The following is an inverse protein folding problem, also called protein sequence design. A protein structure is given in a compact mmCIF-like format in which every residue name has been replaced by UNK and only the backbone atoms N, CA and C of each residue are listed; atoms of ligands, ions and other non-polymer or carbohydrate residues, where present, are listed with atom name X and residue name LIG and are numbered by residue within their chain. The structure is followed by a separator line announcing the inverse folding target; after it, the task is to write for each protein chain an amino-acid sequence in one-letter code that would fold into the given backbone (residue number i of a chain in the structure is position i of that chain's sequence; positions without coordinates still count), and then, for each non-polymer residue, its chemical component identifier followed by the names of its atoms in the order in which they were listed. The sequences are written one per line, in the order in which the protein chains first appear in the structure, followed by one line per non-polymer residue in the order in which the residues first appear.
data_IF_705145314549
#
_entry.id   IF_705145314549
#
_cell.length_a   1.000
_cell.length_b   1.000
_cell.length_c   1.000
_cell.angle_alpha   90.00
_cell.angle_beta   90.00
_cell.angle_gamma   90.00
#
_symmetry.space_group_name_H-M   'P 1'
#
loop_
_entity.id
_entity.type
_entity.pdbx_description
1 polymer ?
#
# COMPACT_ATOMS: atom_id res chain seq x y z
N UNK A 1 5.09 8.16 8.78
CA UNK A 1 5.28 8.01 7.05
C UNK A 1 4.11 7.79 6.73
N UNK A 2 3.14 6.72 7.62
CA UNK A 2 1.86 6.31 6.94
C UNK A 2 0.63 7.39 6.84
N UNK A 3 0.78 8.56 7.64
CA UNK A 3 -0.51 9.80 7.41
C UNK A 3 -0.32 10.82 6.51
N UNK A 4 1.31 10.94 5.60
CA UNK A 4 1.33 11.24 4.06
C UNK A 4 1.16 10.04 2.94
N UNK A 5 0.75 8.91 3.49
CA UNK A 5 0.99 8.13 2.26
C UNK A 5 -0.86 7.73 2.24
N UNK A 6 -1.68 7.69 3.70
CA UNK A 6 -2.50 7.34 3.98
C UNK A 6 -3.83 9.03 3.42
N UNK A 7 -3.61 10.24 3.76
CA UNK A 7 -3.56 11.43 3.02
C UNK A 7 -3.23 11.46 2.21
N UNK A 8 -2.85 10.60 1.16
CA UNK A 8 -2.30 11.50 -0.46
C UNK A 8 -1.62 12.67 -0.10
N UNK A 9 -1.15 13.08 1.09
CA UNK A 9 -0.18 14.57 1.45
C UNK A 9 1.30 14.54 0.63
N UNK A 10 1.38 14.04 -0.25
CA UNK A 10 2.97 14.39 -0.87
C UNK A 10 2.86 14.45 -2.79
N UNK A 11 3.54 15.11 -3.33
CA UNK A 11 3.73 15.25 -4.58
C UNK A 11 5.42 14.53 -5.01
N UNK A 12 5.98 14.57 -4.32
CA UNK A 12 7.39 13.91 -5.08
C UNK A 12 7.90 13.08 -3.77
N UNK A 13 9.05 12.12 -4.21
CA UNK A 13 9.36 11.54 -3.43
C UNK A 13 10.47 12.41 -2.22
N UNK A 14 11.04 13.62 -2.61
CA UNK A 14 11.33 14.32 -1.90
C UNK A 14 10.90 14.99 -0.39
N UNK A 15 9.18 15.12 -0.62
CA UNK A 15 8.64 15.16 0.52
C UNK A 15 8.44 14.28 1.75
N UNK A 16 8.33 13.03 1.02
CA UNK A 16 8.38 11.23 1.64
C UNK A 16 10.15 11.45 2.88
N UNK A 17 11.13 11.78 1.58
CA UNK A 17 12.36 12.09 2.76
C UNK A 17 12.95 13.30 3.47
N UNK A 18 12.11 14.21 3.22
CA UNK A 18 12.01 15.31 4.69
C UNK A 18 11.26 14.69 5.61
N UNK A 19 10.13 14.14 5.53
CA UNK A 19 9.02 13.43 6.80
C UNK A 19 9.85 12.74 7.10
N UNK A 20 10.50 11.80 6.40
CA UNK A 20 11.58 10.79 7.25
C UNK A 20 12.36 11.17 8.25
N UNK A 21 13.22 12.38 7.49
CA UNK A 21 14.08 12.97 8.59
C UNK A 21 13.36 14.06 9.83
N UNK A 22 12.30 14.26 9.40
CA UNK A 22 11.67 15.56 10.63
C UNK A 22 11.09 14.91 11.98
N UNK A 23 10.73 12.99 11.31
CA UNK A 23 10.52 12.89 12.04
C UNK A 23 11.71 11.45 12.87
N UNK A 24 12.59 11.06 12.21
CA UNK A 24 13.40 10.46 12.52
C UNK A 24 15.19 10.96 12.95
N UNK A 25 14.92 12.38 12.82
CA UNK A 25 16.13 13.46 12.68
C UNK A 25 16.79 13.62 14.12
N UNK A 26 16.35 12.30 15.51
CA UNK A 26 17.01 12.69 16.74
C UNK A 26 18.17 11.87 17.24
N UNK A 27 18.93 12.04 17.44
CA UNK A 27 20.15 11.05 17.78
C UNK A 27 20.10 11.39 19.13
N UNK A 28 20.63 9.53 19.49
CA UNK A 28 20.56 9.02 21.13
C UNK A 28 22.21 8.81 20.45
N UNK A 29 22.96 8.65 21.85
CA UNK A 29 24.38 8.40 22.02
C UNK A 29 24.77 8.55 23.77
N UNK A 30 25.65 7.65 24.26
CA UNK A 30 26.34 7.35 25.08
C UNK A 30 27.46 8.82 24.84
N UNK A 31 27.61 9.43 26.51
CA UNK A 31 28.06 10.37 26.52
C UNK A 31 29.70 10.18 26.11
N UNK A 32 29.93 11.24 25.03
CA UNK A 32 31.53 11.14 24.58
C UNK A 32 31.99 11.09 26.12
N UNK A 33 33.21 10.15 26.47
CA UNK A 33 34.41 10.00 27.28
C UNK A 33 35.05 11.40 27.06
N UNK A 34 34.74 12.66 28.53
CA UNK A 34 35.35 13.54 28.55
C UNK A 34 36.91 13.18 28.82
N UNK A 35 37.13 14.48 27.67
CA UNK A 35 39.02 14.41 27.52
C UNK A 35 39.11 14.49 29.09
N UNK A 36 40.17 13.86 29.50
CA UNK A 36 40.63 13.69 31.14
C UNK A 36 41.38 15.24 32.04
N UNK A 37 40.99 16.05 31.09
CA UNK A 37 40.98 17.93 31.50
C UNK A 37 39.84 18.49 31.63
N UNK A 38 38.59 18.16 31.82
CA UNK A 38 37.43 18.71 32.50
C UNK A 38 36.68 18.31 33.75
N UNK A 39 37.60 19.41 35.00
CA UNK A 39 36.74 18.97 36.29
C UNK A 39 35.53 18.98 36.65
N UNK A 40 34.79 18.63 35.37
CA UNK A 40 32.95 18.48 35.90
C UNK A 40 32.60 17.28 35.32
N UNK A 41 32.32 16.03 36.52
CA UNK A 41 31.72 14.94 35.94
C UNK A 41 30.52 14.63 35.78
N UNK A 42 29.90 15.73 34.67
CA UNK A 42 28.75 15.60 34.14
C UNK A 42 28.95 15.82 32.18
N UNK A 43 28.66 13.86 32.43
CA UNK A 43 28.83 12.90 31.38
C UNK A 43 27.62 12.83 30.94
N UNK A 44 26.56 13.61 30.80
CA UNK A 44 25.38 13.76 29.72
C UNK A 44 25.44 13.49 28.64
N UNK A 45 24.67 12.19 28.42
CA UNK A 45 24.49 11.56 26.91
C UNK A 45 23.84 12.34 26.35
N UNK A 46 23.56 12.27 25.00
CA UNK A 46 22.99 12.39 23.49
C UNK A 46 21.60 11.78 23.91
N UNK A 47 20.12 12.47 24.16
CA UNK A 47 18.71 12.02 24.62
C UNK A 47 17.95 12.98 23.68
N UNK A 48 17.36 12.35 22.54
CA UNK A 48 16.41 12.97 21.90
C UNK A 48 16.89 14.43 21.25
N UNK A 49 18.18 14.79 21.18
CA UNK A 49 18.51 15.95 20.46
C UNK A 49 18.50 16.40 18.80
N UNK A 50 17.68 17.09 18.56
CA UNK A 50 17.47 17.19 16.87
C UNK A 50 18.66 17.79 16.27
N UNK A 51 18.99 16.54 15.51
CA UNK A 51 20.30 16.92 14.60
C UNK A 51 20.13 16.76 13.42
N UNK A 52 18.25 17.09 12.57
CA UNK A 52 18.15 16.69 11.03
C UNK A 52 19.29 16.82 10.41
N UNK A 53 20.12 17.79 10.03
CA UNK A 53 21.13 17.98 9.15
C UNK A 53 22.17 16.83 8.83
N UNK A 54 22.65 16.64 10.20
CA UNK A 54 23.16 15.68 10.79
C UNK A 54 23.13 14.61 10.06
N UNK A 55 21.58 14.09 10.46
CA UNK A 55 21.03 13.16 10.01
C UNK A 55 21.00 12.48 8.28
N UNK A 56 20.48 13.67 8.05
CA UNK A 56 20.37 14.09 6.33
C UNK A 56 22.22 13.48 5.80
N UNK A 57 23.19 14.42 6.34
CA UNK A 57 24.58 13.84 5.48
C UNK A 57 25.03 12.47 5.71
N UNK A 58 24.60 11.74 6.99
CA UNK A 58 24.78 10.49 7.25
C UNK A 58 23.63 10.01 5.80
N UNK A 59 22.40 9.49 5.72
CA UNK A 59 21.75 9.33 4.78
C UNK A 59 22.52 9.57 3.61
N UNK A 60 23.39 10.60 2.72
CA UNK A 60 23.12 10.93 1.73
C UNK A 60 24.56 10.29 1.44
N UNK A 61 25.40 9.40 2.29
CA UNK A 61 26.33 8.57 2.60
C UNK A 61 26.22 6.93 2.48
N UNK A 62 25.06 6.79 2.82
CA UNK A 62 24.83 5.27 2.90
C UNK A 62 24.39 4.75 1.67
N UNK A 63 25.60 3.50 1.12
CA UNK A 63 25.43 2.66 0.41
C UNK A 63 24.09 1.12 0.54
N UNK A 64 23.74 0.85 1.52
CA UNK A 64 22.99 -0.16 1.94
C UNK A 64 22.05 0.29 2.70
N UNK A 65 21.06 -0.48 2.76
CA UNK A 65 20.06 -0.29 3.62
C UNK A 65 19.47 -1.88 4.05
N UNK A 66 19.20 -2.03 5.30
CA UNK A 66 18.94 -3.72 5.52
C UNK A 66 18.05 -3.55 7.49
N UNK A 67 16.79 -4.50 7.05
CA UNK A 67 16.34 -4.38 8.21
C UNK A 67 15.86 -6.35 7.87
N UNK A 68 15.57 -6.12 9.28
CA UNK A 68 14.97 -7.83 10.08
C UNK A 68 14.25 -7.95 10.40
N UNK A 69 13.75 -9.52 10.06
CA UNK A 69 12.50 -10.38 10.33
C UNK A 69 12.91 -11.30 11.00
N UNK A 70 12.19 -11.32 12.78
CA UNK A 70 12.87 -11.92 13.14
C UNK A 70 11.55 -13.21 13.28
N UNK A 71 10.85 -13.20 12.89
CA UNK A 71 9.27 -13.80 12.80
C UNK A 71 8.85 -14.03 11.84
N UNK A 72 7.72 -14.95 11.47
CA UNK A 72 6.59 -15.87 10.13
C UNK A 72 5.50 -15.17 10.17
N UNK A 73 4.87 -14.47 11.16
CA UNK A 73 3.87 -14.98 11.82
C UNK A 73 2.98 -13.23 10.74
N UNK A 74 3.99 -12.72 10.21
CA UNK A 74 3.57 -11.46 9.57
C UNK A 74 4.91 -11.01 8.22
N UNK A 75 4.92 -10.90 7.70
CA UNK A 75 5.60 -9.89 6.09
C UNK A 75 5.53 -8.58 6.10
N UNK A 76 6.31 -8.44 5.03
CA UNK A 76 6.08 -7.04 4.54
C UNK A 76 5.46 -6.00 3.71
N UNK A 77 4.21 -6.98 3.59
CA UNK A 77 3.10 -6.77 3.54
C UNK A 77 1.71 -7.00 3.83
N UNK A 78 2.29 -7.25 5.39
CA UNK A 78 1.43 -7.51 6.30
C UNK A 78 1.38 -6.19 7.76
N UNK A 79 2.29 -5.70 7.53
CA UNK A 79 2.57 -4.59 8.33
C UNK A 79 3.06 -3.03 7.82
N UNK A 80 2.82 -2.15 8.58
CA UNK A 80 3.18 -0.92 8.06
C UNK A 80 4.56 -0.21 8.19
N UNK A 81 5.12 -0.74 9.38
CA UNK A 81 6.14 -0.19 9.94
C UNK A 81 7.34 -0.78 8.85
N UNK A 82 7.56 -2.16 7.80
CA UNK A 82 8.76 -2.47 7.36
C UNK A 82 8.82 -1.20 6.16
N UNK A 83 7.63 -0.65 5.42
CA UNK A 83 7.75 0.41 3.98
C UNK A 83 8.36 1.07 5.32
N UNK A 84 7.31 1.91 6.30
CA UNK A 84 8.06 3.65 7.04
C UNK A 84 9.56 3.43 7.58
N UNK A 85 9.61 2.21 7.86
CA UNK A 85 11.40 2.28 8.50
C UNK A 85 11.73 2.04 7.29
N UNK A 86 12.31 0.71 6.20
CA UNK A 86 13.23 0.40 5.62
C UNK A 86 12.79 1.48 4.28
N UNK A 87 11.38 1.03 3.40
CA UNK A 87 11.07 1.83 2.48
C UNK A 87 11.57 3.38 3.08
N UNK A 88 11.46 3.72 3.65
CA UNK A 88 11.28 5.31 4.23
C UNK A 88 12.63 6.07 4.05
N UNK A 89 13.48 5.04 4.57
CA UNK A 89 15.42 5.30 4.65
C UNK A 89 15.55 4.58 2.93
N UNK A 90 15.12 3.83 2.49
CA UNK A 90 15.50 3.80 1.12
C UNK A 90 15.30 5.27 0.66
N UNK A 91 14.20 5.76 0.34
CA UNK A 91 13.18 6.94 -0.31
C UNK A 91 14.56 8.12 -0.20
N UNK A 92 15.34 8.31 1.37
CA UNK A 92 15.39 9.63 1.85
C UNK A 92 17.09 9.04 1.32
N UNK A 93 17.90 7.93 1.61
CA UNK A 93 18.84 7.86 0.81
C UNK A 93 19.16 8.18 -0.42
N UNK A 94 18.23 7.66 -1.52
CA UNK A 94 18.04 7.95 -2.87
C UNK A 94 17.79 9.53 -3.29
N UNK A 95 16.79 10.07 -2.58
CA UNK A 95 16.66 12.23 -2.46
C UNK A 95 18.28 12.25 -2.24
N UNK A 96 18.33 12.22 -1.26
CA UNK A 96 19.52 12.32 -0.65
C UNK A 96 21.24 12.56 -1.30
N UNK A 97 21.27 11.25 -2.05
CA UNK A 97 22.54 10.83 -2.84
C UNK A 97 22.51 10.76 -3.95
N UNK A 98 21.24 10.96 -4.40
CA UNK A 98 20.71 10.75 -6.23
C UNK A 98 20.96 9.37 -6.53
N UNK A 99 21.35 8.23 -5.42
CA UNK A 99 21.81 7.14 -5.94
C UNK A 99 20.95 5.90 -5.32
N UNK A 100 20.10 5.20 -6.04
CA UNK A 100 19.12 4.30 -4.90
C UNK A 100 20.41 3.32 -4.24
N UNK A 101 20.22 2.45 -2.88
CA UNK A 101 21.02 2.02 -2.13
C UNK A 101 20.49 0.77 -2.73
N UNK A 102 22.20 -0.23 -2.48
CA UNK A 102 21.36 -1.78 -2.44
C UNK A 102 20.53 -2.23 -0.69
N UNK A 103 19.29 -2.41 -0.98
CA UNK A 103 18.54 -2.76 -0.02
C UNK A 103 18.36 -4.10 0.30
N UNK A 104 18.24 -4.41 1.88
CA UNK A 104 18.25 -6.11 1.95
C UNK A 104 17.50 -6.53 2.68
N UNK A 105 16.38 -7.08 3.10
CA UNK A 105 15.74 -7.96 3.65
C UNK A 105 16.40 -9.46 4.71
N UNK A 106 16.55 -9.28 5.92
CA UNK A 106 17.38 -10.33 6.69
C UNK A 106 16.13 -11.08 7.35
N UNK A 107 15.59 -12.19 6.62
CA UNK A 107 14.89 -13.06 7.67
C UNK A 107 15.64 -14.16 8.71
N UNK A 108 15.51 -13.71 9.83
CA UNK A 108 15.84 -14.42 11.20
C UNK A 108 15.19 -15.15 11.40
N UNK A 109 13.69 -15.78 10.93
CA UNK A 109 12.42 -16.55 11.34
C UNK A 109 13.00 -18.03 11.94
N UNK A 110 13.93 -18.10 10.74
CA UNK A 110 14.79 -19.48 11.93
C UNK A 110 16.24 -19.33 12.05
N UNK A 111 16.52 -18.85 13.32
CA UNK A 111 17.83 -18.87 13.79
C UNK A 111 18.69 -20.21 13.47
N UNK A 112 18.75 -20.93 12.97
CA UNK A 112 19.50 -21.98 12.86
C UNK A 112 20.14 -21.77 11.09
N UNK A 113 19.08 -21.14 10.34
CA UNK A 113 18.92 -20.69 9.00
C UNK A 113 18.65 -19.32 8.79
N UNK A 114 19.75 -18.54 9.20
CA UNK A 114 18.88 -16.87 8.46
C UNK A 114 19.55 -16.92 7.08
N UNK A 115 18.87 -16.11 6.26
CA UNK A 115 18.79 -15.83 4.79
C UNK A 115 18.43 -14.45 4.64
N UNK A 116 19.60 -13.60 3.88
CA UNK A 116 19.31 -12.54 3.36
C UNK A 116 19.00 -12.59 1.78
N UNK A 117 17.86 -11.93 1.79
CA UNK A 117 17.49 -11.51 0.43
C UNK A 117 17.63 -9.98 -0.03
N UNK A 118 17.81 -9.83 -1.27
CA UNK A 118 17.15 -8.36 -1.59
C UNK A 118 15.90 -8.09 -1.69
N UNK A 119 15.20 -6.71 -0.94
CA UNK A 119 14.35 -6.17 -1.17
C UNK A 119 13.51 -6.82 -2.13
N UNK A 120 14.06 -6.70 -3.58
CA UNK A 120 13.35 -6.68 -4.54
C UNK A 120 12.61 -8.45 -4.91
N UNK A 121 13.52 -9.15 -4.04
CA UNK A 121 13.72 -11.27 -4.29
C UNK A 121 12.38 -11.25 -2.81
N UNK A 122 12.49 -10.19 -2.01
CA UNK A 122 11.51 -10.37 -1.16
C UNK A 122 10.35 -10.14 -0.95
N UNK A 123 10.34 -8.88 -1.62
CA UNK A 123 8.69 -8.47 -2.55
C UNK A 123 8.44 -9.85 -3.14
N UNK A 124 8.77 -9.58 -4.19
CA UNK A 124 8.76 -11.19 -5.30
C UNK A 124 8.24 -12.00 -4.77
N UNK A 125 8.71 -12.81 -3.73
CA UNK A 125 8.56 -13.87 -3.02
C UNK A 125 7.10 -13.91 -2.26
N UNK A 126 6.97 -12.57 -0.87
CA UNK A 126 5.76 -12.33 -0.59
C UNK A 126 4.62 -12.51 -0.99
N UNK A 127 4.91 -11.64 -2.39
CA UNK A 127 3.58 -11.19 -3.85
C UNK A 127 3.29 -12.46 -4.00
N UNK A 128 4.04 -13.61 -4.48
CA UNK A 128 4.17 -14.85 -4.94
C UNK A 128 3.75 -15.92 -3.57
N UNK A 129 4.22 -15.96 -2.56
CA UNK A 129 3.67 -17.12 -1.36
C UNK A 129 2.74 -16.61 -0.77
N UNK A 130 1.95 -15.11 -0.43
CA UNK A 130 0.88 -15.10 0.12
C UNK A 130 -0.22 -14.03 -0.46
N UNK A 131 0.45 -12.82 -0.89
CA UNK A 131 -0.93 -12.34 -1.61
C UNK A 131 -1.51 -13.01 -3.05
N UNK A 132 -0.77 -14.09 -3.79
CA UNK A 132 -1.44 -14.60 -4.68
C UNK A 132 -1.90 -16.07 -4.33
N UNK A 133 -1.41 -16.19 -3.55
CA UNK A 133 -1.26 -17.79 -2.61
C UNK A 133 -3.17 -18.02 -2.55
N UNK A 134 -3.94 -18.66 -3.70
CA UNK A 134 -5.09 -19.62 -3.47
C UNK A 134 -5.58 -19.74 -2.19
N UNK A 135 -4.45 -19.89 -1.01
CA UNK A 135 -4.94 -20.53 -0.10
C UNK A 135 -5.48 -19.75 1.20
N UNK A 136 -4.07 -18.26 1.11
CA UNK A 136 -4.37 -17.29 1.70
C UNK A 136 -5.68 -16.74 1.13
N UNK A 137 -5.95 -16.45 0.08
CA UNK A 137 -7.06 -16.14 -0.67
C UNK A 137 -8.15 -16.46 -0.25
N UNK A 138 -8.44 -17.96 0.00
CA UNK A 138 -9.58 -18.60 0.98
C UNK A 138 -9.38 -18.45 2.11
N UNK A 139 -8.92 -18.29 2.66
CA UNK A 139 -8.20 -18.25 4.43
C UNK A 139 -9.01 -17.48 4.15
N UNK A 140 -8.80 -16.26 3.95
CA UNK A 140 -9.13 -14.61 4.15
C UNK A 140 -10.65 -14.53 4.38
N UNK A 141 -11.07 -15.06 3.20
CA UNK A 141 -12.91 -15.61 2.72
C UNK A 141 -13.42 -16.10 3.95
N UNK A 142 -12.70 -16.39 4.96
CA UNK A 142 -13.65 -17.42 5.67
C UNK A 142 -13.52 -16.28 7.18
N UNK A 143 -13.14 -15.51 7.14
CA UNK A 143 -12.79 -14.67 7.92
C UNK A 143 -14.15 -13.03 7.51
N UNK A 144 -14.63 -13.01 6.74
CA UNK A 144 -15.73 -11.81 6.35
C UNK A 144 -14.94 -10.39 5.89
N UNK A 145 -15.47 -9.48 7.12
CA UNK A 145 -15.28 -8.18 7.13
C UNK A 145 -13.51 -8.37 7.25
N UNK A 146 -12.76 -8.93 8.02
CA UNK A 146 -11.47 -8.86 8.73
C UNK A 146 -10.93 -9.48 7.41
N UNK A 147 -11.08 -10.45 7.36
CA UNK A 147 -10.70 -10.83 6.18
C UNK A 147 -10.04 -9.83 4.89
N UNK A 148 -11.25 -9.60 4.56
CA UNK A 148 -11.33 -8.42 3.60
C UNK A 148 -10.16 -7.26 3.76
N UNK A 149 -10.56 -6.69 4.91
CA UNK A 149 -9.82 -5.71 5.49
C UNK A 149 -8.35 -6.14 5.39
N UNK A 150 -7.36 -7.36 5.27
CA UNK A 150 -6.39 -8.01 5.34
C UNK A 150 -5.86 -8.21 3.78
N UNK A 151 -6.78 -8.17 3.11
CA UNK A 151 -6.42 -8.01 1.47
C UNK A 151 -6.40 -6.57 1.38
N UNK A 152 -6.83 -5.51 1.56
CA UNK A 152 -7.20 -4.22 1.30
C UNK A 152 -5.56 -3.40 1.60
N UNK A 153 -5.02 -4.17 3.57
CA UNK A 153 -4.08 -3.25 4.05
C UNK A 153 -2.92 -4.15 2.98
N UNK A 154 -2.67 -5.35 2.56
CA UNK A 154 -1.87 -5.68 1.75
C UNK A 154 -1.55 -5.12 0.23
N UNK A 155 -2.51 -4.70 0.02
CA UNK A 155 -1.99 -3.35 -1.34
C UNK A 155 -2.03 -2.13 -0.87
N UNK A 156 -2.14 -1.37 0.30
CA UNK A 156 -2.13 -0.12 0.25
C UNK A 156 -0.53 -0.38 0.77
N UNK A 157 0.32 -1.27 1.41
CA UNK A 157 1.04 -1.52 1.90
C UNK A 157 2.24 -1.80 0.54
N UNK A 158 1.91 -2.94 -0.15
CA UNK A 158 2.59 -3.11 -1.50
C UNK A 158 2.82 -1.07 -2.64
N UNK A 159 1.55 -0.33 -2.46
CA UNK A 159 1.75 0.63 -3.10
C UNK A 159 2.64 1.88 -1.97
N UNK A 160 2.78 1.61 -0.82
CA UNK A 160 3.58 2.12 0.08
C UNK A 160 5.22 1.82 -0.55
N UNK A 161 5.64 0.98 -0.70
CA UNK A 161 6.74 0.14 -0.69
C UNK A 161 7.20 0.73 -2.04
N UNK A 162 6.17 0.47 -3.24
CA UNK A 162 6.60 1.03 -4.33
C UNK A 162 6.83 2.66 -4.11
N UNK A 163 5.69 3.25 -3.66
CA UNK A 163 6.38 4.57 -3.62
C UNK A 163 7.70 5.50 -3.02
N UNK A 164 8.24 4.33 -1.92
CA UNK A 164 9.39 4.52 -1.30
C UNK A 164 10.73 3.49 -2.23
N UNK A 165 10.08 3.38 -2.74
CA UNK A 165 11.21 2.16 -3.41
C UNK A 165 11.69 1.85 -4.43
N UNK A 166 10.26 2.22 -5.46
CA UNK A 166 10.12 2.15 -6.61
C UNK A 166 10.87 0.19 -7.39
N UNK A 167 10.48 -0.43 -6.25
CA UNK A 167 10.88 -1.76 -6.56
C UNK A 167 9.71 -2.72 -7.01
N UNK A 168 8.15 -2.65 -7.06
CA UNK A 168 7.05 -3.27 -7.72
C UNK A 168 7.05 -2.94 -8.93
N UNK A 169 7.04 -4.37 -9.81
CA UNK A 169 6.88 -4.50 -11.50
C UNK A 169 5.67 -4.37 -11.67
N UNK A 170 5.34 -3.54 -13.08
CA UNK A 170 3.80 -3.56 -13.53
C UNK A 170 2.92 -4.98 -13.24
N UNK A 171 3.85 -5.92 -13.63
CA UNK A 171 2.89 -7.36 -13.60
C UNK A 171 2.52 -7.89 -12.47
N UNK A 172 3.31 -7.22 -11.47
CA UNK A 172 2.63 -7.77 -10.05
C UNK A 172 1.61 -6.97 -9.43
N UNK A 173 1.68 -5.32 -10.11
CA UNK A 173 0.13 -4.56 -9.56
C UNK A 173 -1.23 -5.40 -10.65
N UNK A 174 -0.70 -5.87 -11.90
CA UNK A 174 -1.81 -6.53 -12.55
C UNK A 174 -2.03 -8.19 -11.66
N UNK A 175 -1.08 -8.49 -11.57
CA UNK A 175 -1.36 -9.95 -10.71
C UNK A 175 -2.10 -9.66 -9.53
N UNK A 176 -1.87 -8.72 -8.44
CA UNK A 176 -2.57 -8.42 -7.45
C UNK A 176 -3.97 -7.55 -7.72
N UNK A 177 -4.34 -6.95 -9.12
CA UNK A 177 -5.85 -6.58 -9.67
C UNK A 177 -6.46 -7.75 -9.88
N UNK A 178 -5.96 -8.50 -10.79
CA UNK A 178 -6.61 -9.68 -11.23
C UNK A 178 -7.30 -10.48 -10.26
N UNK A 179 -6.13 -10.77 -9.27
CA UNK A 179 -6.50 -11.67 -7.87
C UNK A 179 -7.25 -11.59 -6.85
N UNK A 180 -7.22 -9.95 -6.62
CA UNK A 180 -7.93 -9.03 -5.38
C UNK A 180 -9.05 -8.42 -5.72
N UNK A 181 -9.28 -7.70 -6.80
CA UNK A 181 -10.37 -7.22 -7.53
C UNK A 181 -10.91 -7.99 -8.33
N UNK A 182 -10.52 -8.20 -9.71
CA UNK A 182 -11.36 -8.65 -11.09
C UNK A 182 -11.89 -10.10 -10.72
N UNK A 183 -11.01 -11.24 -10.23
CA UNK A 183 -11.42 -12.41 -9.63
C UNK A 183 -12.80 -11.99 -8.96
N UNK A 184 -13.62 -12.58 -10.21
CA UNK A 184 -15.25 -12.61 -10.02
C UNK A 184 -15.56 -13.45 -8.43
N UNK A 185 -15.07 -14.04 -8.13
CA UNK A 185 -15.15 -15.09 -6.58
C UNK A 185 -14.87 -14.29 -5.62
N UNK A 186 -13.57 -13.18 -5.30
CA UNK A 186 -13.12 -12.64 -4.60
C UNK A 186 -14.05 -11.00 -4.96
N UNK A 187 -14.04 -10.68 -6.44
CA UNK A 187 -15.21 -9.56 -6.29
C UNK A 187 -16.65 -9.79 -5.19
N UNK A 188 -17.32 -10.84 -5.46
CA UNK A 188 -18.29 -10.81 -4.77
C UNK A 188 -18.01 -11.21 -3.29
N UNK A 189 -16.99 -11.90 -2.99
CA UNK A 189 -17.31 -11.72 -1.28
C UNK A 189 -16.80 -10.37 -1.41
N UNK A 190 -15.77 -9.37 -1.34
CA UNK A 190 -15.52 -8.61 -0.96
C UNK A 190 -16.77 -7.52 -1.01
N UNK A 191 -17.88 -7.42 -2.16
CA UNK A 191 -18.96 -6.63 -2.21
C UNK A 191 -19.73 -7.29 -1.15
N UNK A 192 -20.14 -8.49 -0.24
CA UNK A 192 -20.82 -8.87 0.29
C UNK A 192 -20.27 -8.71 1.84
N UNK A 193 -18.81 -8.26 2.02
CA UNK A 193 -18.60 -8.40 3.00
C UNK A 193 -17.46 -6.83 3.54
N UNK A 194 -16.82 -6.36 2.84
CA UNK A 194 -16.66 -5.18 3.52
C UNK A 194 -15.97 -4.45 1.71
N UNK A 195 -17.32 -3.84 1.00
CA UNK A 195 -17.50 -2.63 -0.19
C UNK A 195 -16.58 -2.08 -0.31
N UNK A 196 -16.34 -1.36 1.23
CA UNK A 196 -15.29 -0.47 1.55
C UNK A 196 -13.75 -0.71 1.06
N UNK A 197 -13.77 -1.87 1.80
CA UNK A 197 -11.85 -2.35 1.58
C UNK A 197 -11.82 -2.57 -0.50
N UNK A 198 -12.90 -2.86 -0.73
CA UNK A 198 -12.88 -3.42 -2.27
C UNK A 198 -12.87 -1.57 -3.08
N UNK A 199 -13.60 -0.79 -3.00
CA UNK A 199 -13.22 0.49 -3.04
C UNK A 199 -11.56 1.37 -2.93
N UNK A 200 -11.36 0.97 -1.41
CA UNK A 200 -10.02 1.34 -0.98
C UNK A 200 -9.23 0.81 -2.06
N UNK A 201 -9.10 -0.22 -2.05
CA UNK A 201 -8.14 -1.31 -3.00
C UNK A 201 -8.30 -0.96 -4.39
N UNK A 202 -9.09 -0.29 -5.36
CA UNK A 202 -9.38 -0.14 -6.27
C UNK A 202 -9.05 1.59 -6.16
N UNK A 203 -8.76 2.61 -5.67
CA UNK A 203 -8.22 3.75 -5.39
C UNK A 203 -6.94 3.95 -5.33
N UNK A 204 -6.33 2.85 -4.39
CA UNK A 204 -5.02 2.84 -4.17
C UNK A 204 -4.31 2.05 -5.43
N UNK A 205 -5.23 1.33 -6.52
CA UNK A 205 -4.16 0.88 -7.50
C UNK A 205 -4.26 2.08 -8.59
N UNK A 206 -5.53 2.69 -8.40
CA UNK A 206 -5.73 3.54 -9.08
C UNK A 206 -4.58 4.78 -9.15
N UNK A 207 -4.52 5.21 -7.94
CA UNK A 207 -3.21 6.42 -7.71
C UNK A 207 -1.65 5.76 -8.22
N UNK A 208 -1.99 4.64 -7.90
CA UNK A 208 -0.16 3.63 -8.44
C UNK A 208 -0.95 4.15 -9.83
N UNK A 209 -1.47 4.11 -10.81
CA UNK A 209 -1.54 4.40 -12.33
C UNK A 209 -0.94 5.75 -12.34
N UNK A 210 -1.69 6.91 -11.59
CA UNK A 210 -1.86 8.18 -11.75
C UNK A 210 -1.00 8.74 -11.53
N UNK A 211 0.29 8.33 -9.99
CA UNK A 211 1.33 8.66 -9.87
C UNK A 211 2.49 7.94 -10.83
N UNK A 212 2.41 7.43 -11.91
CA UNK A 212 3.86 6.28 -12.62
C UNK A 212 3.93 5.38 -12.08
N UNK A 213 4.02 5.11 -10.98
CA UNK A 213 4.00 3.65 -10.43
C UNK A 213 3.91 2.36 -10.85
N UNK A 214 2.56 2.40 -11.50
CA UNK A 214 1.76 1.15 -12.30
C UNK A 214 1.73 1.75 -13.68
N UNK A 215 2.62 1.20 -14.41
CA UNK A 215 2.18 1.90 -15.89
C UNK A 215 1.00 0.74 -16.71
N UNK A 216 -0.04 0.78 -16.98
CA UNK A 216 -1.53 0.94 -17.40
C UNK A 216 -1.90 0.37 -18.61
N UNK A 217 -0.14 0.12 -19.60
CA UNK A 217 -0.72 0.22 -20.55
C UNK A 217 -2.33 -0.43 -21.42
N UNK A 218 -2.27 -1.98 -20.62
CA UNK A 218 -2.99 -2.68 -20.81
C UNK A 218 -5.06 -2.42 -20.03
N UNK A 219 -4.91 -1.04 -20.00
CA UNK A 219 -6.14 -0.59 -20.10
C UNK A 219 -6.76 -1.09 -18.33
N UNK A 220 -5.95 -0.84 -17.48
CA UNK A 220 -6.07 -1.33 -16.05
C UNK A 220 -6.74 -0.21 -15.52
N UNK A 221 -6.43 0.73 -15.69
CA UNK A 221 -6.45 2.28 -15.17
C UNK A 221 -8.00 2.69 -15.59
N UNK A 222 -8.59 2.37 -16.35
CA UNK A 222 -9.89 2.47 -17.13
C UNK A 222 -10.81 1.47 -16.37
N UNK A 223 -10.22 0.48 -16.48
CA UNK A 223 -11.36 -0.42 -15.52
C UNK A 223 -11.38 -0.63 -14.11
N UNK A 224 -10.35 0.40 -13.06
CA UNK A 224 -10.37 0.50 -11.99
C UNK A 224 -11.06 1.73 -11.85
N UNK A 225 -11.44 2.62 -12.46
CA UNK A 225 -12.11 4.02 -12.77
C UNK A 225 -13.92 3.77 -12.94
N UNK A 226 -14.01 1.96 -14.21
CA UNK A 226 -15.18 1.96 -14.28
C UNK A 226 -15.53 1.25 -12.98
N UNK A 227 -14.99 0.33 -12.07
CA UNK A 227 -15.31 -0.35 -11.07
C UNK A 227 -15.86 0.49 -9.71
N UNK A 228 -14.89 1.53 -9.66
CA UNK A 228 -15.22 2.64 -8.57
C UNK A 228 -16.78 3.32 -9.31
N UNK A 229 -16.71 3.56 -10.36
CA UNK A 229 -18.22 4.53 -10.65
C UNK A 229 -19.42 3.67 -10.66
N UNK A 230 -19.26 2.39 -10.46
CA UNK A 230 -20.13 1.34 -10.30
C UNK A 230 -20.00 1.12 -8.97
N UNK A 231 -19.50 1.22 -7.96
CA UNK A 231 -19.88 1.24 -6.52
C UNK A 231 -20.26 2.40 -6.26
N UNK A 232 -20.08 4.00 -6.79
CA UNK A 232 -20.70 5.00 -6.24
C UNK A 232 -22.25 5.08 -6.67
N UNK A 233 -22.43 4.21 -7.84
CA UNK A 233 -23.98 4.19 -8.26
C UNK A 233 -24.81 3.52 -7.27
N UNK A 234 -23.81 2.29 -6.87
CA UNK A 234 -24.79 1.65 -5.83
C UNK A 234 -24.52 1.97 -4.92
N UNK A 235 -24.12 2.84 -4.00
CA UNK A 235 -24.05 3.53 -2.91
C UNK A 235 -25.12 4.52 -3.05
N UNK A 236 -25.35 5.65 -4.41
CA UNK A 236 -25.87 6.67 -4.23
C UNK A 236 -27.74 5.98 -4.49
N UNK A 237 -27.75 4.23 -4.84
CA UNK A 237 -28.91 3.78 -5.31
C UNK A 237 -29.99 4.39 -6.22
N UNK A 238 -29.17 4.90 -7.57
CA UNK A 238 -28.75 4.46 -9.01
C UNK A 238 -29.25 3.47 -9.52
N UNK A 239 -30.87 3.42 -9.46
CA UNK A 239 -30.75 1.30 -10.07
C UNK A 239 -30.81 1.83 -11.49
N UNK A 240 -29.67 1.42 -11.99
CA UNK A 240 -29.67 2.00 -13.87
C UNK A 240 -30.29 0.30 -14.08
N UNK A 241 -31.30 0.60 -14.29
CA UNK A 241 -31.89 -1.08 -15.00
C UNK A 241 -33.38 -1.77 -14.63
N UNK A 242 -34.51 -0.89 -14.51
CA UNK A 242 -35.31 -1.51 -15.03
C UNK A 242 -36.14 -1.09 -16.22
N UNK A 243 -36.11 -1.14 -17.19
CA UNK A 243 -36.96 -0.50 -18.39
C UNK A 243 -37.44 -1.85 -18.74
N UNK A 244 -38.83 -2.07 -17.92
CA UNK A 244 -40.01 -2.51 -18.15
C UNK A 244 -41.24 -1.84 -19.17
N UNK A 245 -41.02 -2.13 -20.34
CA UNK A 245 -41.52 -1.92 -21.56
C UNK A 245 -42.93 -2.28 -20.90
N UNK A 246 -44.02 -1.69 -20.52
CA UNK A 246 -44.95 -2.11 -19.96
C UNK A 246 -46.41 -1.35 -21.50
N UNK A 247 -46.13 -2.30 -22.63
CA UNK A 247 -47.24 -1.77 -23.31
C UNK A 247 -48.42 -2.01 -23.40
N UNK A 248 -49.48 -1.31 -22.55
CA UNK A 248 -50.83 -1.25 -22.41
C UNK A 248 -51.33 -0.31 -23.49
N UNK A 249 -51.70 -1.50 -24.53
CA UNK A 249 -52.61 -0.73 -25.69
C UNK A 249 -54.06 -0.84 -24.99
N UNK A 250 -54.80 0.37 -24.91
CA UNK A 250 -56.07 0.45 -24.77
C UNK A 250 -57.15 0.81 -25.72
N UNK A 251 -57.94 0.06 -25.92
CA UNK A 251 -58.98 0.12 -26.96
C UNK A 251 -59.92 0.88 -26.22
N UNK A 252 -60.69 1.80 -27.26
CA UNK A 252 -61.43 2.56 -26.48
C UNK A 252 -63.18 2.32 -28.00
N UNK A 253 -63.13 1.04 -26.92
CA UNK A 253 -65.03 0.78 -27.99
C UNK A 253 -66.04 1.79 -27.39
N UNK A 254 -66.22 2.99 -28.87
CA UNK A 254 -67.46 3.73 -28.96
C UNK A 254 -68.54 3.04 -29.29
N UNK A 255 -69.82 2.86 -27.95
CA UNK A 255 -71.20 2.50 -28.00
C UNK A 255 -71.70 3.80 -28.55
N UNK A 256 -72.23 3.18 -29.61
CA UNK A 256 -73.23 4.20 -30.48
C UNK A 256 -74.27 3.26 -30.44
N UNK A 257 -75.66 4.03 -29.93
CA UNK A 257 -77.01 3.46 -29.73
C UNK A 257 -77.70 4.08 -31.04
N UNK A 258 -78.78 3.46 -31.62
CA UNK A 258 -79.59 3.82 -32.40
C UNK A 258 -80.55 2.93 -32.69
N UNK A 259 -82.19 3.26 -32.61
CA UNK A 259 -83.34 2.24 -33.13
C UNK A 259 -83.29 2.37 -34.71
N UNK A 260 -83.95 0.80 -34.84
CA UNK A 260 -84.73 0.41 -35.66
C UNK A 260 -84.76 -0.56 -35.96
#
# INVERSE_FOLDING_TARGET
MQGLIDERCWENTSDLAEAYVNWGGYAYGAPAQSDDNINNNQTIGIEGVELRSIFQHRLSQLEVVAHNQDNREHDILDSDDYYQFQGGMTNAVSVFSDTTPVVYHNDHSNPSAPKTRTLKEELNRVIRSRVLNPKWITAMREHGYKGAFEMAASVDYLFAYDATTNMVDDYQYQKVADALIFDPENKTFMEDNNPQALEEMAERLLEATQRGLWNNDNGYGEKLQDLLLDIDAQQEGVDVGMSVDVGVSVDVGVSVKNND
#
